data_IF_542052576040
#
_entry.id   IF_542052576040
#
_cell.length_a   1.000
_cell.length_b   1.000
_cell.length_c   1.000
_cell.angle_alpha   90.00
_cell.angle_beta   90.00
_cell.angle_gamma   90.00
#
_symmetry.space_group_name_H-M   'P 1'
#
loop_
_entity.id
_entity.type
_entity.pdbx_description
1 polymer ?
#
# COMPACT_ATOMS: atom_id res chain seq x y z
N UNK A 1 4.78 33.14 -11.33
CA UNK A 1 4.82 32.73 -10.12
C UNK A 1 4.07 31.29 -10.26
N UNK A 2 4.79 30.42 -9.95
CA UNK A 2 4.18 29.06 -9.95
C UNK A 2 3.31 28.56 -8.25
N UNK A 3 2.13 28.98 -7.78
CA UNK A 3 1.99 28.52 -7.09
C UNK A 3 2.17 26.97 -6.73
N UNK A 4 2.27 26.86 -5.79
CA UNK A 4 2.61 25.03 -5.41
C UNK A 4 1.28 24.70 -5.16
N UNK A 5 0.54 24.38 -5.64
CA UNK A 5 -1.05 23.92 -5.43
C UNK A 5 -1.09 22.56 -4.58
N UNK A 6 -1.42 22.23 -3.49
CA UNK A 6 -1.51 21.34 -2.44
C UNK A 6 -2.75 20.56 -3.11
N UNK A 7 -2.47 19.38 -3.12
CA UNK A 7 -3.68 18.43 -3.76
C UNK A 7 -3.85 17.58 -2.58
N UNK A 8 -5.00 17.58 -2.01
CA UNK A 8 -5.59 16.49 -0.63
C UNK A 8 -6.94 15.62 -1.55
N UNK A 9 -6.50 14.01 -1.69
CA UNK A 9 -7.66 13.34 -1.51
C UNK A 9 -8.22 12.98 -0.36
N UNK A 10 -9.01 13.09 -0.05
CA UNK A 10 -10.18 12.68 1.23
C UNK A 10 -11.01 11.87 0.97
N UNK A 11 -11.26 10.64 1.81
CA UNK A 11 -12.30 9.90 1.80
C UNK A 11 -12.98 10.15 3.01
N UNK A 12 -14.15 10.03 3.14
CA UNK A 12 -14.95 10.56 4.12
C UNK A 12 -16.33 9.30 4.58
N UNK A 13 -16.07 8.88 5.60
CA UNK A 13 -16.81 7.35 5.99
C UNK A 13 -18.06 7.49 7.39
N UNK A 14 -19.35 7.22 7.37
CA UNK A 14 -19.76 6.80 8.24
C UNK A 14 -19.77 6.07 9.32
N UNK A 15 -20.46 5.87 10.72
CA UNK A 15 -19.99 5.28 11.69
C UNK A 15 -20.22 3.49 11.08
N UNK A 16 -20.95 3.34 9.83
CA UNK A 16 -20.72 1.88 9.48
C UNK A 16 -20.06 1.78 8.26
N UNK A 17 -18.82 2.54 8.27
CA UNK A 17 -17.91 2.35 7.53
C UNK A 17 -18.15 2.77 6.14
N UNK A 18 -19.31 3.13 6.03
CA UNK A 18 -19.75 3.49 4.21
C UNK A 18 -19.41 4.39 3.74
N UNK A 19 -18.81 4.71 2.56
CA UNK A 19 -18.81 6.16 1.93
C UNK A 19 -19.67 7.11 2.30
N UNK A 20 -19.43 8.29 2.30
CA UNK A 20 -20.09 9.57 1.97
C UNK A 20 -20.05 10.39 0.66
N UNK A 21 -20.82 11.10 0.40
CA UNK A 21 -20.80 11.74 -1.23
C UNK A 21 -21.20 12.97 -0.74
N UNK A 22 -22.02 13.84 0.05
CA UNK A 22 -22.87 14.54 0.19
C UNK A 22 -22.61 15.69 0.58
N UNK A 23 -21.35 15.74 1.19
CA UNK A 23 -20.90 16.57 1.93
C UNK A 23 -20.68 18.25 0.93
N UNK A 24 -20.33 19.34 1.28
CA UNK A 24 -20.47 20.22 0.28
C UNK A 24 -19.25 20.98 0.72
N UNK A 25 -18.67 21.86 0.10
CA UNK A 25 -17.24 22.45 0.26
C UNK A 25 -17.41 23.14 1.69
N UNK A 26 -18.27 23.82 1.95
CA UNK A 26 -18.51 24.80 3.39
C UNK A 26 -18.42 23.68 4.64
N UNK A 27 -18.67 22.43 4.55
CA UNK A 27 -18.65 21.51 5.72
C UNK A 27 -16.94 21.12 5.52
N UNK A 28 -15.87 21.38 5.04
CA UNK A 28 -14.62 21.14 4.62
C UNK A 28 -13.58 22.22 5.66
N UNK A 29 -12.90 22.20 6.59
CA UNK A 29 -11.90 22.66 6.65
C UNK A 29 -10.46 22.12 6.73
N UNK A 30 -9.39 23.44 6.29
CA UNK A 30 -8.31 22.52 6.07
C UNK A 30 -6.97 23.19 6.93
N UNK A 31 -6.07 22.68 7.40
CA UNK A 31 -5.35 23.39 8.34
C UNK A 31 -3.99 22.74 7.67
N UNK A 32 -2.78 23.89 7.64
CA UNK A 32 -1.53 23.44 7.00
C UNK A 32 -0.27 24.23 8.25
N UNK A 33 0.02 23.18 9.23
CA UNK A 33 0.61 23.89 9.85
C UNK A 33 0.05 24.88 11.01
N UNK A 34 -0.88 24.03 11.53
CA UNK A 34 -2.04 24.97 12.38
C UNK A 34 -2.74 26.00 12.07
N UNK A 35 -2.48 26.40 10.31
CA UNK A 35 -3.10 27.35 10.13
C UNK A 35 -4.00 27.22 9.21
N UNK A 36 -5.56 27.79 9.42
CA UNK A 36 -6.83 27.31 8.12
C UNK A 36 -6.17 28.23 7.10
N UNK A 37 -6.67 27.16 6.04
CA UNK A 37 -5.89 27.06 4.29
C UNK A 37 -7.26 27.56 4.10
N UNK A 38 -7.71 28.80 2.76
CA UNK A 38 -8.62 28.41 2.07
C UNK A 38 -8.68 27.52 1.32
N UNK A 39 -9.91 26.61 1.12
CA UNK A 39 -10.06 25.13 -0.30
C UNK A 39 -10.04 26.27 -1.48
N UNK A 40 -8.95 26.23 -2.34
CA UNK A 40 -9.36 26.49 -3.78
C UNK A 40 -9.96 26.06 -4.55
N UNK A 41 -9.72 24.55 -5.00
CA UNK A 41 -10.58 23.85 -5.19
C UNK A 41 -11.37 22.53 -4.41
N UNK A 42 -12.19 22.11 -5.11
CA UNK A 42 -13.30 21.24 -4.43
C UNK A 42 -13.76 20.57 -5.49
N UNK A 43 -14.01 19.02 -6.27
CA UNK A 43 -14.53 17.94 -6.73
C UNK A 43 -14.68 16.82 -5.80
N UNK A 44 -16.05 16.59 -6.24
CA UNK A 44 -16.35 15.40 -6.00
C UNK A 44 -16.49 14.09 -7.58
N UNK A 45 -15.69 15.15 -8.58
CA UNK A 45 -15.85 13.87 -9.46
C UNK A 45 -14.76 12.71 -9.20
N UNK A 46 -14.75 11.44 -9.76
CA UNK A 46 -14.03 10.44 -9.87
C UNK A 46 -12.59 10.53 -10.81
N UNK A 47 -11.38 10.39 -10.37
CA UNK A 47 -10.16 10.45 -11.41
C UNK A 47 -10.28 9.29 -11.79
N UNK A 48 -9.68 8.79 -13.07
CA UNK A 48 -9.03 8.06 -13.58
C UNK A 48 -8.03 7.59 -12.41
N UNK A 49 -7.62 6.19 -12.37
CA UNK A 49 -6.37 5.48 -11.36
C UNK A 49 -5.32 4.93 -12.34
N UNK A 50 -4.25 5.78 -11.83
CA UNK A 50 -3.11 4.82 -12.08
C UNK A 50 -2.68 3.86 -11.00
N UNK A 51 -2.57 2.62 -10.85
CA UNK A 51 -2.52 1.59 -10.31
C UNK A 51 -1.31 0.71 -10.10
N UNK A 52 -0.53 0.83 -8.83
CA UNK A 52 0.26 -0.54 -9.29
C UNK A 52 -0.01 -1.23 -8.33
N UNK A 53 -0.39 -2.32 -8.74
CA UNK A 53 -0.83 -3.68 -7.92
C UNK A 53 0.33 -4.29 -7.12
N UNK A 54 1.03 -4.29 -6.30
CA UNK A 54 2.28 -4.76 -5.76
C UNK A 54 1.17 -6.03 -4.70
N UNK A 55 1.93 -7.31 -5.13
CA UNK A 55 1.24 -8.68 -4.48
C UNK A 55 2.45 -9.41 -3.55
N UNK A 56 2.18 -9.58 -2.19
CA UNK A 56 3.56 -10.18 -1.51
C UNK A 56 3.46 -11.75 -2.14
N UNK A 57 4.46 -12.49 -2.84
CA UNK A 57 5.04 -13.38 -3.26
C UNK A 57 5.82 -14.71 -2.08
N UNK A 58 5.54 -13.88 -1.22
CA UNK A 58 6.19 -14.93 0.44
C UNK A 58 5.13 -14.93 1.34
N UNK A 59 3.98 -15.29 1.13
CA UNK A 59 2.50 -15.97 1.60
C UNK A 59 2.97 -17.01 2.43
N UNK A 60 2.17 -17.59 2.96
CA UNK A 60 1.42 -19.05 3.83
C UNK A 60 1.28 -19.29 2.79
N UNK A 61 0.75 -20.82 2.28
CA UNK A 61 0.79 -21.51 1.10
C UNK A 61 -1.23 -21.51 1.37
N UNK A 62 -1.89 -21.49 2.39
CA UNK A 62 -2.83 -21.05 2.30
C UNK A 62 -3.30 -19.77 1.93
N UNK A 63 -2.73 -18.66 2.36
CA UNK A 63 -3.12 -17.53 2.01
C UNK A 63 -2.86 -17.28 0.68
N UNK A 64 -1.59 -17.35 0.37
CA UNK A 64 -1.26 -17.68 -1.22
C UNK A 64 -2.26 -17.89 -2.37
N UNK A 65 -2.91 -19.14 -1.65
CA UNK A 65 -3.79 -19.95 -2.89
C UNK A 65 -4.82 -19.26 -2.46
N UNK A 66 -5.59 -18.37 -1.59
CA UNK A 66 -6.49 -17.71 -1.45
C UNK A 66 -6.25 -16.49 -1.95
N UNK A 67 -5.26 -15.71 -2.11
CA UNK A 67 -4.89 -14.55 -2.38
C UNK A 67 -4.92 -14.93 -4.65
N UNK A 68 -4.35 -16.09 -4.81
CA UNK A 68 -3.75 -16.52 -5.79
C UNK A 68 -5.66 -16.44 -7.12
N UNK A 69 -6.14 -17.23 -5.95
CA UNK A 69 -7.64 -17.46 -6.82
C UNK A 69 -8.74 -16.14 -6.77
N UNK A 70 -7.71 -14.93 -5.88
CA UNK A 70 -9.20 -13.85 -5.74
C UNK A 70 -8.25 -13.05 -6.89
N UNK A 71 -7.42 -12.58 -7.37
CA UNK A 71 -6.99 -11.84 -7.69
C UNK A 71 -7.62 -11.62 -9.26
N UNK A 72 -8.57 -12.14 -9.90
CA UNK A 72 -9.23 -11.63 -11.06
C UNK A 72 -10.16 -10.57 -11.01
N UNK A 73 -10.51 -10.51 -9.56
CA UNK A 73 -11.69 -9.74 -9.15
C UNK A 73 -11.00 -7.84 -8.64
N UNK A 74 -9.89 -7.78 -8.85
CA UNK A 74 -9.29 -6.54 -8.75
C UNK A 74 -9.77 -6.12 -10.17
N UNK A 75 -9.32 -6.65 -11.27
CA UNK A 75 -9.81 -6.13 -12.75
C UNK A 75 -11.45 -5.94 -12.49
N UNK A 76 -12.52 -6.69 -11.93
CA UNK A 76 -13.76 -6.20 -11.98
C UNK A 76 -14.02 -4.91 -11.35
N UNK A 77 -13.57 -4.21 -10.58
CA UNK A 77 -12.84 -3.42 -9.51
C UNK A 77 -12.69 -1.89 -10.40
N UNK A 78 -12.18 -2.24 -11.70
CA UNK A 78 -11.26 -1.01 -12.33
C UNK A 78 -12.60 -0.35 -13.71
N UNK A 79 -12.46 0.83 -14.13
CA UNK A 79 -12.86 1.39 -15.19
C UNK A 79 -12.09 1.04 -16.72
N UNK A 80 -12.31 1.20 -17.96
CA UNK A 80 -12.33 1.21 -18.65
C UNK A 80 -10.82 2.74 -18.98
N UNK A 81 -10.51 3.58 -18.43
CA UNK A 81 -9.99 4.66 -18.00
C UNK A 81 -8.79 4.49 -16.96
N UNK A 82 -9.32 3.41 -16.26
CA UNK A 82 -8.12 3.42 -15.41
C UNK A 82 -6.73 2.01 -16.10
N UNK A 83 -5.52 2.52 -15.39
CA UNK A 83 -4.44 1.58 -16.05
C UNK A 83 -3.68 0.94 -14.53
N UNK A 84 -3.01 -0.11 -14.75
CA UNK A 84 -2.70 -0.55 -13.70
C UNK A 84 -1.56 -1.47 -14.23
N UNK A 85 -0.37 -1.88 -13.40
CA UNK A 85 0.69 -2.51 -12.84
C UNK A 85 0.86 -3.22 -12.04
N UNK A 86 1.22 -4.50 -12.47
CA UNK A 86 1.05 -6.25 -11.69
C UNK A 86 2.66 -6.11 -11.15
N UNK A 87 2.92 -5.96 -10.27
CA UNK A 87 3.68 -6.19 -9.44
C UNK A 87 3.93 -7.52 -8.42
N UNK A 88 4.92 -8.00 -7.80
CA UNK A 88 5.29 -8.99 -7.00
C UNK A 88 6.18 -8.34 -5.56
N UNK A 89 6.74 -8.60 -4.57
CA UNK A 89 7.76 -8.66 -4.28
C UNK A 89 7.68 -9.62 -2.89
N UNK A 90 8.90 -10.21 -2.69
CA UNK A 90 9.75 -11.07 -1.71
C UNK A 90 11.30 -10.26 -1.02
N UNK A 91 12.03 -10.74 -1.24
CA UNK A 91 12.91 -10.63 -0.32
C UNK A 91 13.80 -9.14 -1.90
N UNK A 92 13.15 -8.96 -2.78
CA UNK A 92 13.20 -8.65 -4.07
C UNK A 92 11.52 -7.48 -4.61
N UNK A 93 11.94 -6.43 -5.04
CA UNK A 93 11.34 -6.07 -5.85
C UNK A 93 10.82 -6.43 -7.02
N UNK A 94 9.69 -7.24 -7.77
CA UNK A 94 9.57 -7.91 -9.46
C UNK A 94 8.69 -7.16 -9.75
N UNK A 95 9.17 -6.17 -10.94
CA UNK A 95 8.23 -5.51 -11.65
C UNK A 95 7.72 -6.09 -12.61
N UNK A 96 6.25 -6.28 -12.74
CA UNK A 96 5.90 -7.17 -14.22
C UNK A 96 6.31 -6.15 -15.96
N UNK A 97 5.19 -6.26 -16.36
CA UNK A 97 5.57 -5.88 -17.86
C UNK A 97 5.30 -3.91 -18.38
N UNK A 98 4.33 -3.86 -17.50
CA UNK A 98 4.24 -2.26 -17.55
C UNK A 98 2.64 -1.98 -17.08
N UNK A 99 2.65 -0.54 -17.61
CA UNK A 99 1.09 -0.26 -17.24
C UNK A 99 -0.13 -0.34 -18.22
N UNK A 100 -1.13 -0.86 -18.30
CA UNK A 100 -1.60 -1.34 -19.23
C UNK A 100 -3.49 -0.85 -18.73
N UNK A 101 -4.54 0.01 -19.59
CA UNK A 101 -5.83 -0.02 -19.32
C UNK A 101 -6.18 -1.99 -19.88
N UNK A 102 -5.72 -2.08 -20.40
CA UNK A 102 -6.12 -3.61 -21.29
C UNK A 102 -6.85 -4.21 -20.57
N UNK A 103 -8.12 -4.79 -19.73
CA UNK A 103 -8.64 -5.95 -18.85
C UNK A 103 -8.71 -7.00 -19.65
N UNK A 104 -8.24 -7.42 -20.09
CA UNK A 104 -8.10 -8.87 -20.74
C UNK A 104 -6.23 -9.38 -20.77
N UNK A 105 -5.69 -8.07 -20.80
CA UNK A 105 -4.31 -8.02 -20.59
C UNK A 105 -3.51 -8.38 -19.51
N UNK A 106 -4.72 -7.19 -18.41
CA UNK A 106 -4.39 -7.40 -17.01
C UNK A 106 -4.61 -8.74 -16.14
N UNK A 107 -5.77 -9.65 -16.54
CA UNK A 107 -6.35 -10.50 -16.29
C UNK A 107 -5.54 -11.46 -16.37
N UNK A 108 -5.17 -11.65 -17.45
CA UNK A 108 -3.60 -12.66 -18.14
C UNK A 108 -2.48 -12.61 -17.32
N UNK A 109 -2.04 -11.37 -17.11
CA UNK A 109 -0.98 -10.85 -16.23
C UNK A 109 -1.46 -11.65 -15.09
N UNK A 110 -2.63 -10.93 -13.80
CA UNK A 110 -3.03 -11.13 -12.95
C UNK A 110 -2.88 -13.29 -12.52
N UNK A 111 -3.08 -13.62 -13.76
CA UNK A 111 -3.21 -15.10 -13.65
C UNK A 111 -2.18 -16.03 -13.64
N UNK A 112 -0.56 -15.02 -14.38
CA UNK A 112 0.14 -15.77 -14.46
C UNK A 112 1.64 -15.02 -13.87
N UNK A 113 0.58 -14.32 -12.57
CA UNK A 113 1.49 -14.32 -11.45
C UNK A 113 1.21 -15.39 -10.27
N UNK A 114 1.77 -16.25 -10.73
CA UNK A 114 2.33 -17.15 -9.56
C UNK A 114 3.03 -17.02 -8.54
N UNK A 115 2.04 -17.87 -6.97
CA UNK A 115 2.39 -17.18 -5.36
C UNK A 115 3.72 -18.08 -5.26
N UNK A 116 4.82 -18.64 -5.29
CA UNK A 116 5.45 -19.00 -4.76
C UNK A 116 5.06 -19.38 -3.16
N UNK A 117 4.19 -20.08 -2.71
CA UNK A 117 4.48 -20.19 -0.99
C UNK A 117 6.07 -20.64 -0.35
N UNK A 118 5.84 -20.13 0.96
CA UNK A 118 7.57 -19.96 1.44
C UNK A 118 7.81 -21.88 1.59
N UNK A 119 9.21 -21.24 0.51
CA UNK A 119 9.86 -22.99 0.32
C UNK A 119 11.70 -22.22 1.17
N UNK A 120 11.32 -21.60 2.21
CA UNK A 120 12.36 -21.55 2.98
C UNK A 120 13.30 -22.88 3.23
N UNK A 121 12.82 -23.55 3.04
CA UNK A 121 13.91 -24.91 3.09
C UNK A 121 15.24 -24.45 2.68
N UNK A 122 16.31 -24.21 3.89
CA UNK A 122 17.85 -24.63 3.07
C UNK A 122 17.92 -25.37 2.04
N UNK A 123 18.88 -25.61 0.83
CA UNK A 123 18.82 -26.65 0.08
C UNK A 123 19.91 -27.52 0.57
N UNK A 124 19.48 -28.75 0.83
CA UNK A 124 19.92 -29.54 1.10
C UNK A 124 21.81 -29.77 1.36
N UNK A 125 22.41 -29.20 2.20
CA UNK A 125 23.88 -29.06 2.47
C UNK A 125 24.56 -27.93 2.83
N UNK A 126 23.52 -26.92 3.19
CA UNK A 126 23.49 -25.51 3.97
C UNK A 126 24.74 -25.69 5.05
N UNK A 127 25.68 -25.03 5.57
CA UNK A 127 26.44 -25.19 6.63
C UNK A 127 26.26 -25.19 7.68
N UNK A 128 24.49 -25.91 7.90
CA UNK A 128 23.89 -26.02 9.28
C UNK A 128 23.13 -27.18 9.24
N UNK A 129 23.43 -28.00 7.60
CA UNK A 129 23.39 -29.49 7.88
C UNK A 129 24.43 -30.21 8.09
N UNK A 130 24.68 -30.75 9.42
CA UNK A 130 25.34 -31.82 9.30
C UNK A 130 25.53 -32.81 8.53
N UNK A 131 27.29 -33.68 8.38
CA UNK A 131 26.72 -34.43 7.69
C UNK A 131 26.23 -35.86 7.60
N UNK A 132 24.99 -36.09 7.41
CA UNK A 132 23.96 -37.21 7.24
C UNK A 132 24.58 -38.62 6.16
N UNK A 133 24.85 -39.66 7.60
CA UNK A 133 24.81 -40.86 6.60
C UNK A 133 23.35 -41.47 6.35
N UNK A 134 22.99 -41.68 5.02
CA UNK A 134 21.96 -42.13 4.46
C UNK A 134 20.20 -41.71 5.25
N UNK A 135 20.53 -40.25 5.13
CA UNK A 135 19.32 -39.32 5.83
C UNK A 135 18.85 -39.27 6.72
N UNK A 136 20.03 -39.81 7.51
CA UNK A 136 19.77 -39.64 9.22
C UNK A 136 21.05 -38.96 9.83
N UNK A 137 20.93 -38.12 10.74
CA UNK A 137 22.11 -37.75 11.78
C UNK A 137 22.79 -38.49 12.49
N UNK A 138 24.08 -38.69 12.70
CA UNK A 138 24.43 -39.46 13.29
C UNK A 138 23.96 -39.51 15.21
N UNK A 139 23.99 -40.93 15.14
CA UNK A 139 23.78 -40.90 16.87
C UNK A 139 24.60 -40.48 17.56
N UNK A 140 24.07 -39.33 18.81
CA UNK A 140 24.85 -39.00 19.56
C UNK A 140 24.89 -37.24 19.53
N UNK A 141 24.19 -36.46 17.99
CA UNK A 141 24.96 -35.18 18.37
C UNK A 141 23.90 -34.77 19.36
N UNK A 142 23.37 -33.69 20.06
CA UNK A 142 23.02 -33.30 20.85
C UNK A 142 22.05 -32.82 19.92
N UNK A 143 20.72 -32.76 19.32
CA UNK A 143 19.98 -32.51 18.48
C UNK A 143 19.46 -30.66 19.14
N UNK A 144 20.13 -29.75 18.46
CA UNK A 144 19.87 -28.33 18.50
C UNK A 144 18.23 -28.63 17.89
N UNK A 145 17.39 -29.22 18.90
CA UNK A 145 15.83 -29.25 18.90
C UNK A 145 14.59 -28.34 18.72
N UNK A 146 15.55 -26.89 18.91
CA UNK A 146 15.01 -25.34 19.40
C UNK A 146 15.41 -24.40 18.43
N UNK A 147 16.43 -23.98 18.30
CA UNK A 147 16.81 -23.35 16.83
C UNK A 147 16.56 -22.74 15.95
N UNK A 148 16.49 -24.28 15.16
CA UNK A 148 16.50 -24.01 13.93
C UNK A 148 14.97 -23.46 13.06
N UNK A 149 14.22 -23.65 13.49
CA UNK A 149 12.64 -23.12 13.63
C UNK A 149 12.69 -21.50 14.00
N UNK A 150 13.42 -21.15 15.13
CA UNK A 150 13.49 -19.39 15.08
C UNK A 150 14.26 -18.99 13.79
N UNK A 151 15.19 -19.38 13.92
CA UNK A 151 16.17 -18.90 12.49
C UNK A 151 15.39 -18.80 11.24
N UNK A 152 14.40 -20.17 10.71
CA UNK A 152 13.62 -20.20 9.69
C UNK A 152 12.74 -18.94 9.51
N UNK A 153 12.39 -18.39 10.79
CA UNK A 153 11.25 -17.85 11.07
C UNK A 153 11.35 -16.10 10.85
N UNK A 154 12.40 -15.48 10.06
CA UNK A 154 12.82 -14.09 10.57
C UNK A 154 12.39 -13.57 9.61
N UNK A 155 11.57 -12.92 9.42
CA UNK A 155 10.92 -12.20 7.91
C UNK A 155 11.87 -11.94 6.85
N UNK A 156 11.55 -12.68 5.94
CA UNK A 156 12.98 -11.95 4.39
C UNK A 156 12.60 -11.15 3.69
N UNK A 157 11.25 -10.56 4.14
CA UNK A 157 10.52 -9.47 3.19
C UNK A 157 10.74 -8.37 3.09
N UNK A 158 10.86 -7.84 1.63
CA UNK A 158 11.32 -6.39 1.42
C UNK A 158 10.25 -5.05 1.02
N UNK A 159 9.36 -4.93 1.81
CA UNK A 159 8.36 -4.30 1.67
C UNK A 159 8.60 -3.19 1.91
N UNK A 160 9.23 -2.11 2.42
CA UNK A 160 9.20 -1.18 2.12
C UNK A 160 10.46 -0.78 0.78
N UNK A 161 11.05 -1.59 0.29
CA UNK A 161 11.92 -1.30 -1.13
C UNK A 161 10.75 -1.42 -2.30
N UNK A 162 10.02 -2.11 -2.28
CA UNK A 162 8.33 -2.90 -2.78
C UNK A 162 8.03 -1.62 -2.94
N UNK A 163 7.34 -0.93 -1.45
CA UNK A 163 6.76 0.20 -2.08
C UNK A 163 7.33 0.97 -2.66
N UNK A 164 8.71 1.80 -2.30
CA UNK A 164 9.33 2.30 -2.63
C UNK A 164 9.79 2.83 -4.14
N UNK A 165 9.79 1.11 -4.88
CA UNK A 165 9.83 0.78 -6.42
C UNK A 165 8.72 1.10 -7.09
N UNK A 166 7.09 0.55 -6.54
CA UNK A 166 6.00 1.12 -6.94
C UNK A 166 6.15 2.29 -7.13
N UNK A 167 5.90 3.41 -6.08
CA UNK A 167 6.11 5.16 -6.00
C UNK A 167 6.99 5.47 -7.39
N UNK A 168 8.38 4.62 -7.49
CA UNK A 168 8.78 5.09 -9.07
C UNK A 168 8.17 4.90 -10.07
N UNK A 169 7.61 3.94 -10.21
CA UNK A 169 7.11 3.52 -11.21
C UNK A 169 5.26 4.17 -11.45
N UNK A 170 5.29 5.32 -10.78
CA UNK A 170 4.05 5.44 -10.56
C UNK A 170 4.66 7.45 -10.76
N UNK A 171 5.55 7.84 -10.24
CA UNK A 171 6.11 9.25 -10.39
C UNK A 171 5.40 10.04 -11.44
N UNK A 172 5.82 9.14 -12.67
CA UNK A 172 5.77 10.16 -14.16
C UNK A 172 4.33 9.51 -14.83
N UNK A 173 3.41 9.29 -13.60
CA UNK A 173 1.81 9.39 -14.30
C UNK A 173 1.16 10.40 -14.50
N UNK A 174 0.29 11.11 -14.86
CA UNK A 174 0.24 12.13 -15.48
C UNK A 174 -0.70 12.40 -14.38
N UNK A 175 -0.69 13.90 -13.77
CA UNK A 175 -1.26 14.68 -12.69
C UNK A 175 -3.09 14.88 -12.60
N UNK A 176 -3.83 14.48 -13.91
CA UNK A 176 -5.45 14.32 -13.94
C UNK A 176 -5.47 13.14 -13.43
N UNK A 177 -4.55 12.01 -13.12
CA UNK A 177 -4.88 10.52 -12.73
C UNK A 177 -4.76 10.48 -10.96
N UNK A 178 -5.12 9.66 -10.10
CA UNK A 178 -5.33 9.15 -9.29
C UNK A 178 -4.36 8.40 -9.25
N UNK A 179 -2.95 8.36 -8.43
CA UNK A 179 -1.76 7.62 -8.14
C UNK A 179 -2.12 6.71 -6.65
N UNK A 180 -2.00 5.62 -7.06
CA UNK A 180 -2.28 4.60 -5.94
C UNK A 180 -1.42 2.93 -6.03
N UNK A 181 -0.98 2.62 -4.53
CA UNK A 181 -0.58 1.47 -4.38
C UNK A 181 -1.28 0.96 -4.00
N UNK A 182 -1.58 -0.02 -4.47
CA UNK A 182 -2.75 -1.09 -3.89
C UNK A 182 -1.88 -2.63 -3.45
N UNK A 183 -1.92 -2.50 -2.61
CA UNK A 183 -0.56 -3.74 -1.51
C UNK A 183 -1.68 -5.26 -1.44
N UNK A 184 -1.39 -5.96 -1.63
CA UNK A 184 -2.00 -7.13 -1.07
C UNK A 184 -1.09 -8.27 -0.17
N UNK A 185 -1.05 -8.41 1.23
CA UNK A 185 0.52 -8.98 1.89
C UNK A 185 -0.21 -9.35 2.97
N UNK A 186 0.64 -9.96 4.30
CA UNK A 186 0.36 -9.93 5.22
C UNK A 186 1.02 -8.98 6.36
N UNK A 187 1.28 -8.08 5.78
CA UNK A 187 2.06 -6.68 6.13
C UNK A 187 3.57 -7.33 6.86
N UNK A 188 4.04 -8.16 6.82
CA UNK A 188 5.18 -8.53 7.62
C UNK A 188 6.29 -8.19 6.95
N UNK A 189 7.64 -7.05 7.67
CA UNK A 189 8.20 -6.73 7.05
C UNK A 189 9.88 -6.83 7.26
N UNK A 190 10.43 -8.02 6.33
CA UNK A 190 12.25 -7.97 6.88
C UNK A 190 13.34 -6.93 7.81
N UNK A 191 12.84 -5.42 7.93
CA UNK A 191 13.41 -4.36 8.10
C UNK A 191 14.49 -4.01 7.98
N UNK A 192 15.11 -3.26 8.43
CA UNK A 192 16.67 -2.76 7.72
C UNK A 192 17.22 -4.01 7.07
N UNK A 193 17.29 -5.38 7.07
CA UNK A 193 18.66 -6.26 7.08
C UNK A 193 18.04 -6.34 5.52
N UNK A 194 16.75 -6.49 5.14
CA UNK A 194 16.17 -6.77 3.79
C UNK A 194 15.58 -5.75 3.21
N UNK A 195 15.75 -4.29 3.82
CA UNK A 195 15.08 -3.29 2.83
C UNK A 195 16.58 -2.61 2.86
N UNK A 196 16.59 -1.63 1.49
CA UNK A 196 17.54 -0.73 1.59
C UNK A 196 17.39 0.75 1.79
N UNK A 197 15.75 1.16 1.51
CA UNK A 197 14.63 1.87 1.92
C UNK A 197 14.38 1.86 3.41
N UNK A 198 14.47 2.85 3.98
CA UNK A 198 14.16 2.61 5.27
C UNK A 198 12.18 3.60 4.74
N UNK A 199 11.28 2.95 5.98
CA UNK A 199 9.91 3.67 5.95
C UNK A 199 10.04 4.98 5.88
N UNK A 200 10.44 6.06 6.40
CA UNK A 200 11.06 7.64 6.27
C UNK A 200 11.14 8.27 4.87
N UNK A 201 12.22 7.01 4.30
CA UNK A 201 12.34 7.78 2.75
C UNK A 201 11.37 6.95 1.78
N UNK A 202 10.69 6.10 1.80
CA UNK A 202 10.00 5.53 1.09
C UNK A 202 8.52 6.44 1.53
N UNK A 203 8.10 6.55 2.81
CA UNK A 203 6.83 7.63 2.89
C UNK A 203 7.35 9.02 2.31
N UNK A 204 8.58 9.45 2.53
CA UNK A 204 8.41 10.73 1.44
C UNK A 204 8.47 10.57 -0.13
N UNK A 205 9.03 9.77 -0.66
CA UNK A 205 9.01 9.26 -2.33
C UNK A 205 7.30 9.22 -2.65
N UNK A 206 6.49 8.30 -1.98
CA UNK A 206 4.75 8.45 -1.86
C UNK A 206 4.18 9.78 -1.77
N UNK A 207 4.58 10.45 -0.57
CA UNK A 207 4.02 11.50 -0.55
C UNK A 207 4.72 13.05 -1.61
N UNK A 208 6.08 12.70 -2.29
CA UNK A 208 5.98 13.47 -3.07
C UNK A 208 5.38 13.65 -4.45
N UNK A 209 5.01 12.76 -4.79
CA UNK A 209 4.55 12.63 -5.78
C UNK A 209 3.05 12.46 -5.93
N UNK A 210 1.86 12.87 -4.21
CA UNK A 210 1.44 12.42 -4.56
C UNK A 210 0.55 11.09 -4.61
N UNK A 211 1.13 10.20 -3.86
CA UNK A 211 0.26 8.89 -4.06
C UNK A 211 -0.32 8.27 -3.07
N UNK A 212 -1.41 7.76 -2.85
CA UNK A 212 -1.77 6.89 -1.70
C UNK A 212 -1.98 5.73 -1.44
N UNK A 213 -1.48 5.00 -0.56
CA UNK A 213 -1.36 3.75 -0.51
C UNK A 213 -2.62 2.91 0.14
N UNK A 214 -3.55 2.47 -0.75
CA UNK A 214 -4.06 1.12 0.11
C UNK A 214 -4.05 -0.46 0.06
N UNK A 215 -4.60 -0.61 1.12
CA UNK A 215 -4.02 -2.56 1.63
C UNK A 215 -5.11 -3.47 1.54
N UNK A 216 -4.62 -4.24 1.41
CA UNK A 216 -5.77 -5.50 1.79
C UNK A 216 -4.85 -6.44 2.78
N UNK A 217 -5.08 -6.71 3.81
CA UNK A 217 -4.36 -7.31 5.03
C UNK A 217 -4.69 -8.69 4.67
N UNK A 218 -3.72 -9.87 4.59
CA UNK A 218 -3.92 -11.19 4.78
C UNK A 218 -3.57 -11.83 5.43
N UNK A 219 -3.68 -13.42 5.65
CA UNK A 219 -3.48 -13.95 7.13
C UNK A 219 -3.35 -13.51 8.16
N UNK A 220 -1.60 -13.32 8.86
CA UNK A 220 -1.22 -12.83 9.94
C UNK A 220 -1.71 -11.25 10.01
N UNK A 221 -1.70 -10.75 9.22
CA UNK A 221 -1.98 -9.36 9.20
C UNK A 221 -3.74 -9.45 9.55
N UNK A 222 -4.38 -10.12 9.79
CA UNK A 222 -5.61 -10.09 10.75
C UNK A 222 -5.77 -10.02 12.45
N UNK A 223 -4.46 -11.18 12.50
CA UNK A 223 -5.00 -10.94 14.08
C UNK A 223 -3.48 -9.93 14.22
N UNK A 224 -2.60 -9.36 13.91
CA UNK A 224 -1.44 -8.59 14.17
C UNK A 224 -1.68 -7.35 14.25
N UNK A 225 -2.62 -6.46 14.24
CA UNK A 225 -3.00 -4.91 13.49
C UNK A 225 -1.83 -3.78 14.55
N UNK A 226 -1.39 -4.42 15.28
CA UNK A 226 -0.62 -3.24 16.05
C UNK A 226 0.61 -2.82 15.59
N UNK A 227 1.06 -3.58 14.84
CA UNK A 227 2.39 -3.20 13.92
C UNK A 227 2.49 -3.51 12.39
N UNK A 228 1.54 -2.96 11.86
CA UNK A 228 1.57 -3.27 10.52
C UNK A 228 1.75 -1.77 10.03
N UNK A 229 2.73 -2.23 9.23
CA UNK A 229 3.81 -1.49 7.94
C UNK A 229 2.76 -0.69 6.68
N UNK A 230 1.63 -1.75 6.70
CA UNK A 230 0.33 -1.51 6.15
C UNK A 230 -0.72 -0.15 6.59
N UNK A 231 -0.71 -0.43 7.97
CA UNK A 231 -1.84 0.84 8.35
C UNK A 231 -1.21 1.67 8.28
N UNK A 232 0.41 2.32 8.31
CA UNK A 232 1.55 3.24 8.92
C UNK A 232 1.66 3.56 7.54
N UNK A 233 1.29 2.81 6.02
CA UNK A 233 1.49 3.76 4.94
C UNK A 233 0.30 4.13 4.48
N UNK A 234 -0.82 3.38 4.68
CA UNK A 234 -2.19 4.02 4.61
C UNK A 234 -2.71 5.17 5.46
N UNK A 235 -2.07 5.43 6.95
CA UNK A 235 -2.83 6.68 7.14
C UNK A 235 -1.54 7.37 6.61
N UNK A 236 -0.44 7.41 6.62
CA UNK A 236 0.48 8.85 6.33
C UNK A 236 0.34 9.33 4.59
N UNK A 237 -0.69 8.18 3.68
CA UNK A 237 -0.84 8.75 2.66
C UNK A 237 -2.47 9.05 2.24
N UNK A 238 -3.54 8.83 3.50
CA UNK A 238 -4.45 9.04 3.20
C UNK A 238 -5.33 7.94 2.76
N UNK A 239 -4.14 6.82 2.42
CA UNK A 239 -5.04 5.49 1.57
C UNK A 239 -6.36 4.79 3.35
N UNK A 240 -6.37 3.24 2.76
CA UNK A 240 -6.95 2.62 3.89
C UNK A 240 -6.87 1.42 3.74
N UNK A 241 -6.67 0.30 5.24
CA UNK A 241 -6.28 -1.18 4.89
C UNK A 241 -7.42 -1.67 5.55
N UNK A 242 -7.64 -2.69 4.67
CA UNK A 242 -8.84 -4.14 4.55
C UNK A 242 -8.19 -5.43 4.95
N UNK A 243 -8.75 -5.69 6.26
CA UNK A 243 -8.38 -7.06 6.55
C UNK A 243 -9.00 -8.26 6.70
N UNK A 244 -8.66 -9.17 5.62
CA UNK A 244 -9.61 -10.59 5.23
C UNK A 244 -10.09 -10.87 6.50
N UNK A 245 -11.33 -10.96 7.10
CA UNK A 245 -11.96 -11.80 7.99
C UNK A 245 -12.75 -12.77 7.35
N UNK A 246 -12.80 -14.45 8.13
CA UNK A 246 -13.13 -15.31 7.48
C UNK A 246 -14.28 -15.24 6.75
N UNK A 247 -15.26 -14.36 7.06
CA UNK A 247 -16.39 -14.34 6.10
C UNK A 247 -15.80 -13.33 5.51
N UNK A 248 -15.59 -12.30 4.97
CA UNK A 248 -15.60 -11.33 4.01
C UNK A 248 -14.53 -12.19 2.66
N UNK A 249 -14.90 -12.10 1.90
CA UNK A 249 -14.45 -12.38 0.64
C UNK A 249 -13.19 -11.24 -0.09
N UNK A 250 -11.92 -11.97 -0.36
CA UNK A 250 -10.89 -10.75 -0.87
C UNK A 250 -11.53 -10.39 -2.11
N UNK A 251 -12.35 -10.68 -2.71
CA UNK A 251 -12.96 -10.15 -3.86
C UNK A 251 -13.68 -8.84 -3.31
N UNK A 252 -14.23 -8.67 -1.92
CA UNK A 252 -15.24 -8.08 -1.91
C UNK A 252 -14.39 -6.69 -1.09
N UNK A 253 -13.43 -6.81 -0.61
CA UNK A 253 -12.14 -6.14 -0.58
C UNK A 253 -11.76 -5.44 -1.10
N UNK A 254 -11.07 -6.43 -2.53
CA UNK A 254 -10.51 -5.61 -3.38
C UNK A 254 -11.32 -4.48 -4.48
N UNK A 255 -13.09 -4.98 -4.35
CA UNK A 255 -14.05 -3.74 -4.69
C UNK A 255 -14.12 -2.11 -4.00
N UNK A 256 -14.06 -2.79 -2.62
CA UNK A 256 -14.21 -1.79 -1.66
C UNK A 256 -12.64 -0.73 -2.28
N UNK A 257 -11.42 -1.34 -1.72
CA UNK A 257 -10.66 -0.30 -2.55
C UNK A 257 -10.12 0.28 -3.67
N UNK A 258 -10.92 -0.50 -4.67
CA UNK A 258 -11.09 0.75 -5.82
C UNK A 258 -11.97 1.41 -5.74
N UNK A 259 -13.51 1.42 -5.48
CA UNK A 259 -14.03 2.27 -5.16
C UNK A 259 -13.83 3.52 -4.20
N UNK A 260 -13.20 3.05 -3.30
CA UNK A 260 -13.00 3.99 -2.56
C UNK A 260 -11.79 5.03 -3.12
N UNK A 261 -10.78 4.43 -3.74
CA UNK A 261 -9.32 4.86 -3.96
C UNK A 261 -9.94 6.45 -5.45
N UNK A 262 -11.10 5.52 -6.08
CA UNK A 262 -11.69 6.47 -6.99
C UNK A 262 -12.47 7.86 -6.60
N UNK A 263 -13.55 7.60 -5.44
CA UNK A 263 -14.90 8.10 -4.87
C UNK A 263 -14.00 9.41 -4.25
N UNK A 264 -12.77 9.60 -3.50
CA UNK A 264 -12.53 10.45 -3.13
C UNK A 264 -12.73 12.03 -3.10
N UNK A 265 -12.72 12.50 -2.18
CA UNK A 265 -13.24 14.18 -2.23
C UNK A 265 -11.43 14.69 -3.27
N UNK A 266 -11.73 15.48 -3.61
CA UNK A 266 -10.76 16.10 -4.02
C UNK A 266 -10.68 18.00 -2.99
N UNK A 267 -9.80 17.71 -2.45
CA UNK A 267 -9.40 19.49 -2.01
C UNK A 267 -8.32 19.35 -2.54
N UNK A 268 -7.87 21.43 -2.75
CA UNK A 268 -6.32 21.71 -3.07
C UNK A 268 -6.47 23.66 -3.09
N UNK A 269 -5.51 23.44 -2.38
CA UNK A 269 -5.23 24.77 -1.87
C UNK A 269 -3.88 25.55 -2.50
N UNK A 270 -3.86 26.60 -2.41
CA UNK A 270 -1.95 27.49 -2.31
C UNK A 270 -2.23 27.34 -0.49
N UNK A 271 -0.73 27.04 -0.40
CA UNK A 271 -0.38 27.12 1.39
C UNK A 271 -0.17 28.64 1.59
N UNK A 272 -0.62 29.54 2.90
CA UNK A 272 -0.35 31.18 3.20
C UNK A 272 -0.36 31.23 4.54
N UNK A 273 1.08 31.77 4.62
CA UNK A 273 1.20 32.24 6.43
C UNK A 273 1.83 30.68 6.80
N UNK A 274 2.24 29.71 6.25
CA UNK A 274 3.14 28.92 6.45
C UNK A 274 4.27 29.19 5.60
N UNK A 275 5.43 28.39 6.94
CA UNK A 275 7.07 29.26 6.99
C UNK A 275 7.41 28.06 5.31
N UNK A 276 8.02 28.53 4.84
CA UNK A 276 8.59 28.03 3.28
C UNK A 276 9.80 27.35 3.71
N UNK A 277 10.51 27.39 4.94
CA UNK A 277 11.95 26.70 5.24
C UNK A 277 11.68 25.27 5.88
N UNK A 278 10.93 24.88 5.97
CA UNK A 278 10.53 23.29 6.31
C UNK A 278 10.17 22.49 5.25
N UNK A 279 10.81 20.83 5.31
CA UNK A 279 10.89 19.85 4.35
C UNK A 279 9.26 19.64 4.29
N UNK A 280 8.88 19.54 5.50
CA UNK A 280 7.64 18.58 5.67
C UNK A 280 6.74 19.60 6.07
N UNK A 281 5.50 19.80 5.70
CA UNK A 281 4.26 20.43 6.45
C UNK A 281 3.00 19.63 7.50
N UNK A 282 2.29 19.64 8.65
CA UNK A 282 1.29 18.86 8.34
C UNK A 282 0.16 19.67 8.46
N UNK A 283 -0.69 18.31 7.65
CA UNK A 283 -2.28 18.88 7.21
C UNK A 283 -3.03 17.91 8.12
N UNK A 284 -4.38 18.83 8.54
CA UNK A 284 -5.22 18.47 8.70
C UNK A 284 -6.73 18.55 8.26
N UNK A 285 -7.29 17.78 7.58
CA UNK A 285 -8.79 18.01 7.38
C UNK A 285 -10.03 17.90 8.39
N UNK A 286 -10.94 18.66 8.65
CA UNK A 286 -11.96 18.56 9.53
C UNK A 286 -13.19 18.69 8.72
N UNK A 287 -13.99 17.82 8.98
CA UNK A 287 -15.41 18.14 8.68
C UNK A 287 -16.56 18.34 9.56
N UNK A 288 -17.38 19.40 9.63
CA UNK A 288 -18.31 20.19 10.41
C UNK A 288 -19.84 19.02 10.77
N UNK A 289 -19.62 17.87 9.84
CA UNK A 289 -20.99 16.65 10.47
C UNK A 289 -20.17 16.02 11.35
N UNK A 290 -20.66 15.75 12.23
CA UNK A 290 -20.12 14.96 13.40
C UNK A 290 -20.71 13.71 13.35
N UNK A 291 -19.98 12.13 13.95
CA UNK A 291 -19.98 10.98 13.64
C UNK A 291 -19.19 10.31 12.19
N UNK A 292 -18.47 11.41 11.38
CA UNK A 292 -17.88 10.44 10.35
C UNK A 292 -15.94 10.58 10.65
N UNK A 293 -15.54 9.59 9.56
CA UNK A 293 -14.49 9.13 9.65
C UNK A 293 -13.70 10.01 8.63
N UNK A 294 -12.68 10.63 8.67
CA UNK A 294 -12.05 11.16 7.93
C UNK A 294 -10.29 10.45 7.34
N UNK A 295 -10.11 10.08 5.84
CA UNK A 295 -8.77 9.81 6.08
C UNK A 295 -8.34 10.72 5.18
N UNK A 296 -7.35 11.45 5.11
CA UNK A 296 -6.60 12.21 4.32
C UNK A 296 -4.92 12.25 4.95
N UNK A 297 -4.23 12.24 4.10
CA UNK A 297 -2.88 12.58 4.09
C UNK A 297 -2.44 13.47 5.27
N UNK A 298 -1.58 13.38 6.38
CA UNK A 298 -1.38 13.96 7.16
C UNK A 298 0.15 15.16 6.87
N UNK A 299 0.37 15.04 6.40
CA UNK A 299 1.55 15.79 5.62
C UNK A 299 1.78 15.63 4.24
N UNK A 300 2.46 16.76 3.57
CA UNK A 300 3.31 16.69 2.53
C UNK A 300 4.59 17.50 2.42
N UNK A 301 4.90 17.08 1.30
CA UNK A 301 6.70 17.26 1.26
C UNK A 301 6.88 18.01 0.39
N UNK A 302 7.65 19.52 0.53
CA UNK A 302 7.70 20.45 -0.54
C UNK A 302 9.12 20.92 -1.44
N UNK A 303 9.92 19.63 -0.74
CA UNK A 303 11.35 19.37 -1.51
C UNK A 303 11.10 18.95 -3.05
N UNK A 304 10.31 17.90 -3.34
CA UNK A 304 9.98 17.35 -4.72
C UNK A 304 8.99 17.93 -5.74
N UNK A 305 8.94 19.43 -5.51
CA UNK A 305 7.76 20.33 -6.55
C UNK A 305 8.88 20.95 -6.82
N UNK A 306 10.04 21.04 -7.23
CA UNK A 306 11.05 21.73 -8.11
C UNK A 306 12.24 21.14 -8.69
N UNK A 307 11.22 20.35 -10.33
CA UNK A 307 11.84 20.71 -11.84
C UNK A 307 10.25 20.08 -12.63
#
# INVERSE_FOLDING_TARGET
MNANLVVLPVTVKDRSKRLVFDLGKDEFRVFDDNVEQRIDVFTTEAFPLSMVILIDNDLKKGDAKEVQDSLDAIVGGMSDLDEAFVCKFDQFFHPGKGFTSNQDQLLVELRRTKLDSQTNVPPPGGPFNGPSINGHAPDGSPGVAGSTREILAAPTKALDDAVYGAAELLKDRPRNRRKIIFIVSDGVNGGKKYNTNTYDNTVKEVLAHSISVFAVGVGSAFYDRKFERLSEYAHATGGDVYYAAKKESLQDLYSRVTEEARNQYTLAYVPRGVKSAQDYHTVEVRVKREGLTILARDKYYTGGAAQ
#
